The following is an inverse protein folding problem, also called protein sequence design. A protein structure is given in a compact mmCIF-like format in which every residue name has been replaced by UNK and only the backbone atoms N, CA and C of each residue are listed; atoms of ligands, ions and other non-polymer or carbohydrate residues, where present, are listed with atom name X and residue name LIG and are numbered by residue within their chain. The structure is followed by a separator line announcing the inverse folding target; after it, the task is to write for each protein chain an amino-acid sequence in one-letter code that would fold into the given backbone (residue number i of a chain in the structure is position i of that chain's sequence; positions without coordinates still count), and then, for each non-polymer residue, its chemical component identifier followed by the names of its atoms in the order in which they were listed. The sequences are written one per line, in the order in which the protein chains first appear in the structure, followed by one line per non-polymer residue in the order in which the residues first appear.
data_IF_641002260135
#
_entry.id   IF_641002260135
#
_cell.length_a   1.000
_cell.length_b   1.000
_cell.length_c   1.000
_cell.angle_alpha   90.00
_cell.angle_beta   90.00
_cell.angle_gamma   90.00
#
_symmetry.space_group_name_H-M   'P 1'
#
loop_
_entity.id
_entity.type
_entity.pdbx_description
1 polymer ?
#
# COMPACT_ATOMS: atom_id res chain seq x y z
N UNK A 1 19.20 -15.07 14.22
CA UNK A 1 20.28 -14.05 12.80
C UNK A 1 19.74 -13.89 12.08
N UNK A 2 19.72 -12.42 11.45
CA UNK A 2 19.22 -11.64 11.04
C UNK A 2 17.57 -11.88 10.08
N UNK A 3 16.73 -10.91 10.80
CA UNK A 3 15.44 -10.46 9.99
C UNK A 3 15.94 -10.09 8.40
N UNK A 4 15.46 -10.87 7.18
CA UNK A 4 15.89 -10.41 6.20
C UNK A 4 14.65 -9.16 5.88
N UNK A 5 15.42 -8.08 5.83
CA UNK A 5 14.07 -6.56 6.18
C UNK A 5 13.90 -6.26 4.67
N UNK A 6 14.79 -6.92 3.50
CA UNK A 6 14.50 -6.30 2.58
C UNK A 6 14.88 -7.86 1.24
N UNK A 7 13.30 -7.64 1.00
CA UNK A 7 13.08 -8.83 -0.54
C UNK A 7 13.27 -7.52 -1.62
N UNK A 8 14.48 -7.95 -2.09
CA UNK A 8 14.77 -7.00 -3.41
C UNK A 8 13.95 -7.26 -4.71
N UNK A 9 13.15 -8.45 -4.51
CA UNK A 9 11.87 -8.46 -5.95
C UNK A 9 10.93 -8.17 -5.39
N UNK A 10 10.34 -7.39 -4.01
CA UNK A 10 9.30 -6.91 -3.55
C UNK A 10 9.68 -4.93 -3.85
N UNK A 11 10.83 -5.01 -3.84
CA UNK A 11 11.43 -3.35 -4.24
C UNK A 11 10.87 -2.78 -5.81
N UNK A 12 10.91 -3.94 -6.71
CA UNK A 12 10.86 -3.16 -8.09
C UNK A 12 9.56 -3.42 -8.17
N UNK A 13 8.23 -4.00 -7.81
CA UNK A 13 6.92 -4.12 -7.92
C UNK A 13 6.30 -2.82 -6.88
N UNK A 14 6.85 -2.46 -5.92
CA UNK A 14 6.72 -0.87 -5.27
C UNK A 14 7.20 0.27 -6.18
N UNK A 15 8.19 -0.11 -6.35
CA UNK A 15 8.31 1.00 -7.18
C UNK A 15 7.47 1.14 -8.44
N UNK A 16 7.33 0.39 -8.94
CA UNK A 16 6.08 0.31 -10.39
C UNK A 16 4.86 1.01 -9.75
N UNK A 17 4.41 0.31 -8.87
CA UNK A 17 3.12 0.49 -8.19
C UNK A 17 3.22 2.27 -7.69
N UNK A 18 4.39 2.57 -6.99
CA UNK A 18 4.43 4.57 -6.61
C UNK A 18 4.16 4.78 -7.47
N UNK A 19 5.09 4.40 -8.61
CA UNK A 19 5.07 5.29 -9.97
C UNK A 19 3.26 5.47 -10.98
N UNK A 20 3.10 4.72 -11.05
CA UNK A 20 1.68 4.67 -11.40
C UNK A 20 0.58 5.51 -10.63
N UNK A 21 0.92 4.94 -9.16
CA UNK A 21 0.35 6.10 -8.02
C UNK A 21 0.30 7.84 -8.24
N UNK A 22 1.06 8.01 -8.59
CA UNK A 22 2.20 9.16 -9.13
C UNK A 22 1.35 9.75 -10.30
N UNK A 23 1.10 9.10 -10.78
CA UNK A 23 0.34 9.25 -12.51
C UNK A 23 -1.12 9.79 -11.97
N UNK A 24 -1.71 8.56 -11.44
CA UNK A 24 -3.07 8.78 -10.78
C UNK A 24 -3.08 9.56 -10.21
N UNK A 25 -2.64 10.39 -9.41
CA UNK A 25 -2.66 11.07 -8.25
C UNK A 25 -2.57 12.40 -9.06
N UNK A 26 -1.29 12.65 -9.45
CA UNK A 26 -1.41 13.59 -10.67
C UNK A 26 -2.85 14.34 -11.67
N UNK A 27 -3.03 12.79 -12.21
CA UNK A 27 -4.09 13.00 -13.07
C UNK A 27 -5.98 13.68 -11.95
N UNK A 28 -6.13 12.87 -11.21
CA UNK A 28 -7.21 13.21 -9.69
C UNK A 28 -6.57 14.15 -9.73
N UNK A 29 -5.83 14.90 -9.05
CA UNK A 29 -5.51 16.28 -8.31
C UNK A 29 -6.04 17.15 -9.61
N UNK A 30 -5.68 17.31 -10.95
CA UNK A 30 -6.09 18.12 -12.06
C UNK A 30 -7.31 18.17 -12.32
N UNK A 31 -8.20 16.83 -12.07
CA UNK A 31 -9.84 17.05 -12.27
C UNK A 31 -10.29 17.27 -10.95
N UNK A 32 -10.28 17.18 -10.09
CA UNK A 32 -10.46 17.74 -8.85
C UNK A 32 -9.93 19.59 -8.79
N UNK A 33 -9.12 20.11 -9.52
CA UNK A 33 -8.63 21.27 -9.40
C UNK A 33 -9.59 22.13 -10.69
N UNK A 34 -9.89 21.31 -11.91
CA UNK A 34 -10.65 21.81 -12.86
C UNK A 34 -12.24 21.80 -12.00
N UNK A 35 -12.46 20.71 -11.53
CA UNK A 35 -13.83 20.80 -11.26
C UNK A 35 -14.08 21.73 -10.13
N UNK A 36 -12.94 21.95 -8.75
CA UNK A 36 -12.86 23.15 -8.14
C UNK A 36 -12.69 24.61 -8.94
N UNK A 37 -12.49 24.90 -10.10
CA UNK A 37 -12.73 26.09 -11.04
C UNK A 37 -13.69 26.04 -11.57
N UNK A 38 -14.38 25.09 -11.74
CA UNK A 38 -15.73 25.17 -12.57
C UNK A 38 -16.89 25.10 -11.33
N UNK A 39 -17.16 24.77 -10.60
CA UNK A 39 -18.23 24.58 -9.37
C UNK A 39 -17.84 25.82 -8.41
N UNK A 40 -16.57 26.30 -8.13
CA UNK A 40 -16.43 27.45 -7.23
C UNK A 40 -16.36 28.57 -7.84
N UNK A 41 -15.79 28.72 -9.05
CA UNK A 41 -15.23 30.13 -9.30
C UNK A 41 -16.71 30.49 -10.78
N UNK A 42 -17.07 29.77 -11.60
CA UNK A 42 -18.31 29.43 -12.39
C UNK A 42 -19.36 29.51 -12.45
N UNK A 43 -19.41 28.32 -11.42
CA UNK A 43 -21.39 27.79 -11.04
C UNK A 43 -21.58 28.14 -9.79
N UNK A 44 -20.75 29.19 -9.04
CA UNK A 44 -21.43 29.13 -7.48
C UNK A 44 -22.26 29.98 -7.19
N UNK A 45 -23.22 30.41 -8.38
CA UNK A 45 -24.54 31.19 -8.41
C UNK A 45 -25.66 30.25 -8.85
N UNK A 46 -25.66 28.90 -9.26
CA UNK A 46 -26.52 27.72 -9.12
C UNK A 46 -26.73 26.98 -8.02
N UNK A 47 -24.92 26.22 -7.52
CA UNK A 47 -24.73 25.60 -7.02
C UNK A 47 -24.46 26.04 -5.37
N UNK A 48 -24.41 27.07 -5.03
CA UNK A 48 -24.80 27.79 -3.79
C UNK A 48 -24.20 26.98 -2.46
N UNK A 49 -25.35 26.15 -2.37
CA UNK A 49 -25.01 25.63 -0.95
C UNK A 49 -24.11 24.48 -1.12
N UNK A 50 -23.87 23.64 -2.25
CA UNK A 50 -22.68 22.47 -2.66
C UNK A 50 -20.97 23.47 -2.54
N UNK A 51 -20.89 24.82 -3.23
CA UNK A 51 -20.05 25.54 -3.52
C UNK A 51 -19.60 25.82 -1.68
N UNK A 52 -20.55 26.56 -1.07
CA UNK A 52 -20.30 26.73 0.18
C UNK A 52 -19.75 25.84 1.35
N UNK A 53 -19.86 24.75 1.19
CA UNK A 53 -19.66 23.21 1.53
C UNK A 53 -18.02 23.22 0.89
N UNK A 54 -18.18 22.79 -0.35
CA UNK A 54 -16.62 22.60 -0.84
C UNK A 54 -15.79 23.70 -0.56
N UNK A 55 -16.10 25.05 -0.35
CA UNK A 55 -14.79 26.54 0.13
C UNK A 55 -14.87 26.11 1.55
N UNK A 56 -15.50 25.88 1.87
CA UNK A 56 -15.51 25.10 4.04
C UNK A 56 -14.85 24.29 4.10
N UNK A 57 -14.60 23.13 3.58
CA UNK A 57 -14.17 21.91 3.59
C UNK A 57 -12.44 22.29 2.77
N UNK A 58 -12.25 23.29 1.55
CA UNK A 58 -11.11 23.19 0.97
C UNK A 58 -11.11 24.92 1.16
N UNK A 59 -10.31 25.83 2.20
CA UNK A 59 -10.25 27.34 2.19
C UNK A 59 -8.88 27.05 1.25
N UNK A 60 -8.92 26.61 0.05
CA UNK A 60 -7.57 27.57 -0.39
C UNK A 60 -7.33 28.92 -0.86
N UNK A 61 -6.10 29.68 -0.56
CA UNK A 61 -6.20 31.05 -0.39
C UNK A 61 -6.33 31.28 -2.30
N UNK A 62 -7.16 32.99 -2.16
CA UNK A 62 -7.62 33.35 -3.07
C UNK A 62 -8.20 32.29 -4.17
N UNK A 63 -9.34 31.38 -3.63
CA UNK A 63 -9.87 30.22 -4.25
C UNK A 63 -9.09 29.93 -5.24
N UNK A 64 -7.89 29.68 -5.06
CA UNK A 64 -6.79 29.29 -6.42
C UNK A 64 -6.49 27.79 -5.72
N UNK A 65 -6.71 26.55 -6.76
CA UNK A 65 -6.30 25.04 -6.39
C UNK A 65 -4.64 25.29 -7.11
N UNK A 66 -4.01 25.63 -6.21
CA UNK A 66 -2.14 25.78 -6.42
C UNK A 66 -2.09 23.81 -6.62
N UNK A 67 -1.42 23.54 -8.12
CA UNK A 67 -1.19 22.33 -8.53
C UNK A 67 0.29 22.06 -8.58
N UNK A 68 0.99 21.77 -7.44
CA UNK A 68 2.15 21.49 -7.17
C UNK A 68 2.40 20.13 -6.67
N UNK A 69 4.00 19.29 -7.14
CA UNK A 69 4.26 18.66 -6.95
C UNK A 69 4.16 17.93 -5.39
N UNK A 70 4.54 18.72 -4.39
CA UNK A 70 3.97 18.51 -3.00
C UNK A 70 2.98 17.86 -2.82
N UNK A 71 1.41 18.77 -3.70
CA UNK A 71 0.41 17.85 -3.45
C UNK A 71 -0.10 16.51 -3.78
N UNK A 72 0.80 16.22 -5.14
CA UNK A 72 0.62 15.24 -5.90
C UNK A 72 1.13 13.83 -5.03
N UNK A 73 2.20 14.51 -4.11
CA UNK A 73 3.26 13.21 -3.71
C UNK A 73 2.58 12.99 -2.35
N UNK A 74 2.03 14.09 -1.88
CA UNK A 74 1.23 14.37 -0.55
C UNK A 74 0.12 12.49 -0.66
N UNK A 75 -1.16 13.36 -1.61
CA UNK A 75 -1.98 12.67 -2.11
C UNK A 75 -2.06 10.86 -2.72
N UNK A 76 -0.58 10.76 -3.54
CA UNK A 76 -0.33 9.44 -3.83
C UNK A 76 0.28 8.58 -2.15
N UNK A 77 0.71 9.06 -1.33
CA UNK A 77 0.80 8.80 0.17
C UNK A 77 -0.47 8.70 0.64
N UNK A 78 -1.86 9.23 0.56
CA UNK A 78 -2.84 9.10 0.98
C UNK A 78 -3.08 7.73 0.54
N UNK A 79 -3.45 7.51 -0.66
CA UNK A 79 -3.85 6.88 -1.66
C UNK A 79 -3.28 4.86 -1.26
N UNK A 80 -1.83 5.23 -1.00
CA UNK A 80 -1.09 4.17 -0.59
C UNK A 80 -1.81 3.79 0.56
N UNK A 81 -2.06 4.52 1.59
CA UNK A 81 -2.40 4.67 3.13
C UNK A 81 -3.76 3.94 2.72
N UNK A 82 -4.40 4.25 2.19
CA UNK A 82 -5.91 3.73 1.97
C UNK A 82 -5.47 2.33 1.18
N UNK A 83 -4.72 2.33 0.20
CA UNK A 83 -4.74 0.78 -0.23
C UNK A 83 -3.78 -0.34 0.90
N UNK A 84 -3.62 -0.06 1.63
CA UNK A 84 -2.91 -0.70 3.27
C UNK A 84 -4.08 -1.08 3.64
N UNK A 85 -4.96 0.11 4.10
CA UNK A 85 -6.23 -0.22 5.21
C UNK A 85 -7.03 -1.27 4.84
N UNK A 86 -7.19 -1.96 3.30
CA UNK A 86 -8.25 -2.34 2.53
C UNK A 86 -7.59 -3.91 2.38
N UNK A 87 -6.17 -4.47 2.45
CA UNK A 87 -5.73 -5.97 2.03
C UNK A 87 -6.25 -7.15 2.73
N UNK A 88 -6.89 -7.81 2.26
CA UNK A 88 -6.77 -9.18 2.81
C UNK A 88 -5.58 -9.96 2.25
N UNK A 89 -5.40 -9.53 1.64
CA UNK A 89 -4.02 -9.93 1.21
C UNK A 89 -2.72 -10.10 2.26
N UNK A 90 -2.60 -9.11 3.11
CA UNK A 90 -1.92 -8.53 4.08
C UNK A 90 -2.05 -10.33 4.88
N UNK A 91 -3.23 -10.48 5.52
CA UNK A 91 -3.47 -11.60 6.14
C UNK A 91 -3.28 -12.82 5.42
N UNK A 92 -3.29 -13.06 3.92
CA UNK A 92 -3.34 -14.45 3.63
C UNK A 92 -1.79 -14.40 3.21
N UNK A 93 -0.95 -13.53 3.20
CA UNK A 93 0.04 -13.92 3.19
C UNK A 93 1.05 -14.20 4.54
N UNK A 94 0.21 -13.41 5.57
CA UNK A 94 0.42 -14.43 7.10
C UNK A 94 0.77 -15.78 7.57
N UNK A 95 -0.95 -15.61 6.95
CA UNK A 95 -1.34 -17.40 7.29
C UNK A 95 -0.50 -18.25 6.57
N UNK A 96 -0.37 -18.12 5.05
CA UNK A 96 0.70 -18.67 4.28
C UNK A 96 1.93 -18.91 4.34
N UNK A 97 2.45 -17.83 4.89
CA UNK A 97 4.23 -18.03 5.33
C UNK A 97 4.03 -18.55 6.45
N UNK A 98 3.32 -18.63 8.19
CA UNK A 98 3.05 -19.13 9.08
C UNK A 98 2.71 -20.90 8.87
N UNK A 99 2.32 -20.77 8.14
CA UNK A 99 1.81 -22.77 6.88
C UNK A 99 3.03 -23.05 6.67
N UNK A 100 4.29 -22.28 5.67
CA UNK A 100 5.20 -22.89 5.65
C UNK A 100 6.02 -23.33 6.50
N UNK A 101 6.39 -22.19 6.82
CA UNK A 101 7.42 -22.46 8.30
C UNK A 101 7.16 -23.29 9.14
N UNK A 102 5.45 -23.95 9.34
CA UNK A 102 5.55 -24.80 10.28
C UNK A 102 5.47 -26.04 9.40
N UNK A 103 5.35 -25.96 7.85
CA UNK A 103 5.57 -26.91 7.35
C UNK A 103 7.04 -27.32 7.41
N UNK A 104 7.98 -26.46 7.44
CA UNK A 104 9.75 -26.76 7.20
C UNK A 104 9.79 -27.25 8.48
N UNK A 105 9.17 -26.40 9.51
CA UNK A 105 9.86 -27.29 10.77
C UNK A 105 9.40 -28.83 11.34
N UNK A 106 8.38 -29.29 10.64
CA UNK A 106 8.01 -30.55 10.67
C UNK A 106 9.27 -31.87 9.73
N UNK A 107 9.06 -30.95 8.87
CA UNK A 107 10.30 -32.25 8.10
C UNK A 107 11.61 -32.22 8.72
N UNK A 108 12.32 -30.88 9.21
CA UNK A 108 13.20 -31.08 9.76
C UNK A 108 13.40 -31.61 11.12
N UNK A 109 12.47 -31.65 11.49
CA UNK A 109 11.85 -32.63 12.72
C UNK A 109 11.79 -34.46 12.56
N UNK A 110 11.14 -34.23 11.53
CA UNK A 110 11.32 -36.01 11.02
C UNK A 110 12.42 -36.44 10.05
N UNK A 111 13.25 -35.58 9.49
CA UNK A 111 14.30 -35.85 9.20
C UNK A 111 15.46 -36.36 10.50
N UNK A 112 15.94 -35.12 11.33
CA UNK A 112 16.12 -35.18 12.60
C UNK A 112 16.19 -36.59 13.71
N UNK A 113 15.07 -37.06 13.34
CA UNK A 113 14.35 -38.12 14.05
C UNK A 113 14.67 -39.52 13.41
N UNK A 114 14.60 -39.26 11.98
CA UNK A 114 15.38 -40.49 11.17
C UNK A 114 16.90 -40.82 11.30
N UNK A 115 17.62 -39.79 11.05
CA UNK A 115 18.77 -39.91 11.59
C UNK A 115 19.37 -40.08 12.81
N UNK A 116 18.30 -39.72 13.71
CA UNK A 116 18.47 -40.47 15.20
C UNK A 116 18.35 -41.49 15.15
N UNK A 117 17.43 -42.49 14.50
CA UNK A 117 17.38 -43.92 14.74
C UNK A 117 17.97 -44.62 13.88
N UNK A 118 18.61 -43.88 12.66
CA UNK A 118 19.82 -44.71 11.73
C UNK A 118 21.17 -44.77 12.50
N UNK A 119 21.07 -43.81 13.16
CA UNK A 119 22.43 -43.58 14.37
C UNK A 119 22.64 -44.66 15.28
N UNK A 120 21.19 -44.71 16.35
CA UNK A 120 21.14 -45.76 16.90
C UNK A 120 21.58 -47.26 16.39
N UNK A 121 20.95 -47.86 15.42
CA UNK A 121 20.72 -49.12 14.55
C UNK A 121 22.19 -49.26 14.30
N UNK A 122 22.70 -48.08 13.87
CA UNK A 122 23.95 -48.68 13.27
C UNK A 122 25.27 -48.94 14.46
N UNK A 123 25.24 -48.41 15.93
CA UNK A 123 25.73 -48.76 17.15
C UNK A 123 25.50 -49.81 17.69
N UNK A 124 24.75 -50.65 17.46
CA UNK A 124 24.37 -52.00 18.00
C UNK A 124 24.85 -53.05 17.06
N UNK A 125 25.62 -52.92 16.12
CA UNK A 125 26.50 -54.06 15.59
C UNK A 125 28.23 -53.78 15.58
#
# INVERSE_FOLDING_TARGET
MARQIANFGRLVDSVFFTTVALFISGFGLFLLGELYKNVVQQEAKKLSKVAGVVARLFPFPDKKFEFSLTHVVVFSMLIGLLCMLHHPAQDILQHDAEREQKERKRREEAEKRKRKEEKKTQGDK
#
